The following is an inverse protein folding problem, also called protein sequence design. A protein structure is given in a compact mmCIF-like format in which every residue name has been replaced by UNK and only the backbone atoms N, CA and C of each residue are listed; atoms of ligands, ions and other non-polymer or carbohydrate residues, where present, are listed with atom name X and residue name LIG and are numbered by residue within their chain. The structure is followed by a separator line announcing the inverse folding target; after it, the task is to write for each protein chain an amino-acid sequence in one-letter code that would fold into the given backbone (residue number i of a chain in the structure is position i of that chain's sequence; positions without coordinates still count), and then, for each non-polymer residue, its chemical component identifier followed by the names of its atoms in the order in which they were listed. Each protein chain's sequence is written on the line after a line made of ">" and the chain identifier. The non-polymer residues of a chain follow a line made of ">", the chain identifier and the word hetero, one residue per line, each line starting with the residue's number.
data_IF_060991226644
#
_entry.id   IF_060991226644
#
_cell.length_a   1.000
_cell.length_b   1.000
_cell.length_c   1.000
_cell.angle_alpha   90.00
_cell.angle_beta   90.00
_cell.angle_gamma   90.00
#
_symmetry.space_group_name_H-M   'P 1'
#
loop_
_entity.id
_entity.type
_entity.pdbx_description
1 polymer ?
#
# COMPACT_ATOMS: atom_id res chain seq x y z
N UNK A 1 38.17 -24.00 20.10
CA UNK A 1 38.17 -24.54 18.69
C UNK A 1 37.19 -25.21 18.22
N UNK A 2 36.15 -25.99 19.36
CA UNK A 2 35.15 -26.63 18.87
C UNK A 2 33.99 -25.83 18.44
N UNK A 3 33.97 -24.23 18.53
CA UNK A 3 32.24 -23.79 18.45
C UNK A 3 31.89 -23.77 17.39
N UNK A 4 33.59 -23.04 16.61
CA UNK A 4 33.86 -23.16 14.57
C UNK A 4 32.74 -24.37 13.93
N UNK A 5 33.07 -25.20 14.56
CA UNK A 5 32.29 -27.05 13.86
C UNK A 5 30.91 -26.52 13.83
N UNK A 6 30.25 -26.07 15.14
CA UNK A 6 28.72 -25.90 15.48
C UNK A 6 28.64 -24.31 14.75
N UNK A 7 28.75 -23.65 14.65
CA UNK A 7 28.18 -22.42 14.20
C UNK A 7 28.35 -22.30 12.60
N UNK A 8 29.63 -22.94 11.86
CA UNK A 8 29.33 -23.05 10.65
C UNK A 8 28.14 -23.37 9.94
N UNK A 9 27.99 -24.44 10.15
CA UNK A 9 26.89 -25.03 9.60
C UNK A 9 25.59 -24.77 9.98
N UNK A 10 25.51 -23.87 10.87
CA UNK A 10 23.65 -23.14 11.37
C UNK A 10 24.24 -21.74 10.98
N UNK A 11 24.87 -21.15 10.05
CA UNK A 11 25.22 -20.38 9.76
C UNK A 11 24.89 -20.35 8.61
N UNK A 12 25.25 -21.73 7.64
CA UNK A 12 24.98 -22.19 6.18
C UNK A 12 23.34 -22.64 6.58
N UNK A 13 22.68 -22.84 6.76
CA UNK A 13 21.40 -23.27 7.18
C UNK A 13 20.63 -21.92 7.37
N UNK A 14 20.71 -21.50 8.16
CA UNK A 14 20.10 -19.61 8.34
C UNK A 14 20.42 -18.78 6.90
N UNK A 15 21.81 -19.07 6.38
CA UNK A 15 21.40 -18.31 4.73
C UNK A 15 20.84 -18.78 3.94
N UNK A 16 20.76 -19.92 4.09
CA UNK A 16 20.17 -20.89 3.09
C UNK A 16 18.89 -20.96 3.29
N UNK A 17 17.93 -20.79 4.65
CA UNK A 17 16.36 -20.02 4.84
C UNK A 17 15.91 -19.36 4.46
N UNK A 18 17.14 -18.32 4.37
CA UNK A 18 16.49 -16.66 4.01
C UNK A 18 16.99 -16.62 2.61
N UNK A 19 17.49 -16.90 1.88
CA UNK A 19 17.12 -17.50 0.40
C UNK A 19 16.47 -17.80 -0.02
N UNK A 20 15.93 -19.06 0.62
CA UNK A 20 14.36 -19.81 0.58
C UNK A 20 13.33 -19.09 0.84
N UNK A 21 13.41 -18.36 1.68
CA UNK A 21 12.39 -17.03 2.13
C UNK A 21 11.85 -15.78 1.33
N UNK A 22 13.13 -15.73 0.80
CA UNK A 22 13.18 -14.67 -0.08
C UNK A 22 12.79 -14.97 -1.67
N UNK A 23 13.01 -15.93 -2.26
CA UNK A 23 12.41 -16.64 -3.43
C UNK A 23 10.97 -17.18 -3.13
N UNK A 24 10.67 -17.31 -2.19
CA UNK A 24 9.19 -17.57 -1.79
C UNK A 24 8.25 -16.38 -1.65
N UNK A 25 8.95 -15.38 -1.50
CA UNK A 25 7.93 -13.87 -1.12
C UNK A 25 8.41 -13.36 -2.58
N UNK A 26 9.52 -13.34 -3.29
CA UNK A 26 9.12 -13.15 -4.51
C UNK A 26 7.97 -13.38 -5.14
N UNK A 27 7.93 -15.07 -5.36
CA UNK A 27 7.11 -15.48 -6.35
C UNK A 27 5.72 -15.54 -5.55
N UNK A 28 5.45 -15.46 -4.13
CA UNK A 28 4.39 -14.61 -3.63
C UNK A 28 3.43 -13.48 -5.10
N UNK A 29 3.74 -13.48 -5.30
CA UNK A 29 3.27 -12.02 -5.81
C UNK A 29 3.64 -10.82 -5.48
N UNK A 30 4.02 -10.39 -4.18
CA UNK A 30 3.75 -8.70 -3.91
C UNK A 30 4.39 -7.67 -4.15
N UNK A 31 4.69 -8.01 -5.71
CA UNK A 31 4.75 -6.46 -6.57
C UNK A 31 4.38 -5.95 -7.55
N UNK A 32 2.73 -7.20 -7.54
CA UNK A 32 1.95 -7.23 -8.52
C UNK A 32 1.11 -6.02 -8.03
N UNK A 33 0.39 -5.67 -6.82
CA UNK A 33 0.29 -4.51 -6.46
C UNK A 33 0.57 -3.81 -6.13
N UNK A 34 1.80 -3.19 -6.85
CA UNK A 34 2.57 -1.87 -6.76
C UNK A 34 2.01 -0.79 -7.27
N UNK A 35 1.64 -1.28 -8.61
CA UNK A 35 0.29 -0.63 -9.52
C UNK A 35 -1.09 0.73 -8.93
N UNK A 36 -1.21 -0.19 -7.78
CA UNK A 36 -2.63 -0.26 -7.15
C UNK A 36 -2.78 1.65 -7.12
N UNK A 37 -1.84 2.42 -6.03
CA UNK A 37 -1.87 3.47 -5.35
C UNK A 37 -1.65 4.62 -6.69
N UNK A 38 -1.11 4.57 -7.59
CA UNK A 38 -0.66 5.36 -8.71
C UNK A 38 -1.75 5.98 -9.22
N UNK A 39 -2.56 4.81 -9.64
CA UNK A 39 -3.91 5.06 -10.56
C UNK A 39 -5.24 5.76 -9.89
N UNK A 40 -5.33 5.67 -8.41
CA UNK A 40 -6.43 6.36 -7.43
C UNK A 40 -6.02 7.88 -7.80
N UNK A 41 -4.92 8.27 -7.36
CA UNK A 41 -4.74 10.02 -7.12
C UNK A 41 -4.86 10.32 -8.57
N UNK A 42 -5.30 9.86 -9.94
CA UNK A 42 -5.12 10.48 -11.17
C UNK A 42 -6.64 10.71 -11.46
N UNK A 43 -7.42 9.44 -10.88
CA UNK A 43 -9.05 9.45 -11.35
C UNK A 43 -9.66 9.40 -10.17
N UNK A 44 -9.37 9.58 -8.80
CA UNK A 44 -10.62 10.20 -7.48
C UNK A 44 -10.95 11.68 -7.70
N UNK A 45 -10.96 12.49 -9.36
CA UNK A 45 -11.88 13.59 -9.42
C UNK A 45 -13.04 13.12 -10.40
N UNK A 46 -13.23 11.47 -10.51
CA UNK A 46 -13.99 11.03 -11.16
C UNK A 46 -15.10 9.87 -10.35
N UNK A 47 -14.56 10.30 -9.28
CA UNK A 47 -15.60 9.00 -8.08
C UNK A 47 -16.99 9.86 -8.00
N UNK A 48 -18.09 9.01 -8.63
CA UNK A 48 -19.45 9.72 -8.08
C UNK A 48 -19.55 9.42 -6.50
N UNK A 49 -18.75 9.16 -5.56
CA UNK A 49 -19.01 9.83 -4.41
C UNK A 49 -18.15 11.15 -3.84
N UNK A 50 -16.99 11.25 -4.77
CA UNK A 50 -16.41 12.42 -4.98
C UNK A 50 -17.18 13.66 -5.06
N UNK A 51 -18.14 13.22 -6.54
CA UNK A 51 -18.95 14.27 -7.06
C UNK A 51 -19.96 14.87 -5.67
N UNK A 52 -20.39 13.67 -5.26
CA UNK A 52 -21.62 13.93 -4.47
C UNK A 52 -21.08 14.60 -3.38
N UNK A 53 -20.14 14.82 -2.89
CA UNK A 53 -19.24 15.50 -1.90
C UNK A 53 -19.46 16.81 -1.84
N UNK A 54 -19.15 17.01 -3.64
CA UNK A 54 -18.89 18.69 -4.18
C UNK A 54 -19.99 19.29 -4.29
N UNK A 55 -21.20 18.69 -4.29
CA UNK A 55 -22.21 19.31 -5.22
C UNK A 55 -23.38 19.45 -3.74
N UNK A 56 -22.86 18.38 -2.47
CA UNK A 56 -23.37 18.73 -1.19
C UNK A 56 -22.67 19.96 -0.32
N UNK A 57 -21.72 20.61 -0.64
CA UNK A 57 -20.63 21.54 0.54
C UNK A 57 -21.32 22.63 -0.59
N UNK A 58 -21.28 22.60 -2.62
CA UNK A 58 -21.59 24.06 -2.88
C UNK A 58 -23.02 24.65 -2.57
N UNK A 59 -24.34 23.20 -2.26
CA UNK A 59 -24.95 23.62 -1.51
C UNK A 59 -25.78 24.18 -0.20
N UNK A 60 -24.89 23.85 0.24
CA UNK A 60 -24.34 24.72 1.83
C UNK A 60 -23.85 25.84 2.07
N UNK A 61 -22.86 26.27 0.69
CA UNK A 61 -22.55 27.34 0.68
C UNK A 61 -23.60 28.55 0.11
N UNK A 62 -24.72 27.86 -0.64
CA UNK A 62 -25.87 29.02 -1.48
C UNK A 62 -26.71 29.02 -0.43
N UNK A 63 -26.86 28.16 0.30
CA UNK A 63 -28.09 28.01 0.73
C UNK A 63 -27.82 28.83 2.58
N UNK A 64 -26.35 29.09 3.19
CA UNK A 64 -25.87 29.98 4.14
C UNK A 64 -25.85 31.55 3.29
N UNK A 65 -25.61 31.61 2.22
CA UNK A 65 -25.30 33.33 1.45
C UNK A 65 -26.87 33.78 1.37
N UNK A 66 -27.69 32.88 0.88
CA UNK A 66 -29.00 33.35 1.16
C UNK A 66 -29.48 34.32 2.46
N UNK A 67 -29.46 33.20 3.15
CA UNK A 67 -29.97 33.33 5.13
C UNK A 67 -29.33 34.69 5.30
N UNK A 68 -27.91 35.34 4.82
CA UNK A 68 -27.49 36.25 5.46
C UNK A 68 -27.61 37.67 4.91
N UNK A 69 -28.69 37.75 3.80
CA UNK A 69 -28.97 38.71 2.89
C UNK A 69 -30.41 39.23 3.11
#
# INVERSE_FOLDING_TARGET
>A
MTALYVMIPIAVIVVALAIWLFFWAVDSGQYDDLEGPAHSILFDDEDPAHQAGQAEAKGQTEEKSSHDA
#
